data_IF_007233578893
#
_entry.id   IF_007233578893
#
_cell.length_a   1.000
_cell.length_b   1.000
_cell.length_c   1.000
_cell.angle_alpha   90.00
_cell.angle_beta   90.00
_cell.angle_gamma   90.00
#
_symmetry.space_group_name_H-M   'P 1'
#
loop_
_entity.id
_entity.type
_entity.pdbx_description
1 polymer ?
#
# COMPACT_ATOMS: atom_id res chain seq x y z
N UNK A 1 -0.18 11.42 -20.07
CA UNK A 1 -0.71 10.63 -19.32
C UNK A 1 0.32 10.36 -17.42
N UNK A 2 1.52 10.66 -18.00
CA UNK A 2 2.44 10.69 -16.66
C UNK A 2 2.23 11.99 -16.09
N UNK A 3 1.30 12.93 -16.18
CA UNK A 3 1.03 14.16 -15.35
C UNK A 3 -0.27 13.23 -14.57
N UNK A 4 -0.64 13.04 -14.84
CA UNK A 4 -2.05 12.00 -14.48
C UNK A 4 -1.81 11.15 -13.32
N UNK A 5 -1.00 9.85 -13.44
CA UNK A 5 -0.59 9.10 -13.25
C UNK A 5 0.36 9.75 -11.43
N UNK A 6 0.78 10.32 -11.64
CA UNK A 6 1.75 11.10 -10.62
C UNK A 6 0.42 11.94 -9.50
N UNK A 7 -0.66 12.66 -9.95
CA UNK A 7 -1.47 12.96 -9.21
C UNK A 7 -2.53 11.94 -8.78
N UNK A 8 -2.78 10.84 -9.18
CA UNK A 8 -3.55 9.45 -9.11
C UNK A 8 -2.50 8.85 -7.81
N UNK A 9 -1.00 9.00 -7.67
CA UNK A 9 -0.44 8.32 -6.91
C UNK A 9 -0.97 8.18 -5.57
N UNK A 10 -0.77 10.01 -4.89
CA UNK A 10 -1.05 10.13 -3.25
C UNK A 10 -2.79 9.59 -2.93
N UNK A 11 -3.60 10.41 -3.60
CA UNK A 11 -4.97 9.85 -3.22
C UNK A 11 -5.18 8.22 -3.49
N UNK A 12 -4.48 7.15 -4.48
CA UNK A 12 -4.10 5.76 -4.42
C UNK A 12 -3.41 4.99 -3.24
N UNK A 13 -2.45 5.73 -2.46
CA UNK A 13 -1.70 4.94 -1.29
C UNK A 13 -2.76 5.67 -0.26
N UNK A 14 -3.49 6.66 -0.19
CA UNK A 14 -3.94 6.81 0.95
C UNK A 14 -5.69 6.18 1.20
N UNK A 15 -6.33 5.92 -0.04
CA UNK A 15 -7.34 4.77 -0.38
C UNK A 15 -6.56 3.40 0.35
N UNK A 16 -5.84 3.25 -0.05
CA UNK A 16 -5.10 1.65 -0.08
C UNK A 16 -4.29 1.47 1.84
N UNK A 17 -3.94 2.84 1.99
CA UNK A 17 -3.60 2.65 3.34
C UNK A 17 -5.03 2.39 4.77
N UNK A 18 -6.28 3.40 4.11
CA UNK A 18 -7.44 3.45 4.70
C UNK A 18 -8.13 1.96 4.86
N UNK A 19 -8.02 1.86 3.73
CA UNK A 19 -8.72 0.44 3.25
C UNK A 19 -7.80 -0.60 3.86
N UNK A 20 -6.59 -0.61 3.93
CA UNK A 20 -6.27 -1.71 4.74
C UNK A 20 -5.91 -1.74 5.96
N UNK A 21 -6.10 -0.67 6.83
CA UNK A 21 -6.57 -1.00 8.14
C UNK A 21 -7.65 -1.06 8.30
N UNK A 22 -8.78 -0.44 7.48
CA UNK A 22 -10.10 -1.05 7.83
C UNK A 22 -10.68 -2.56 7.70
N UNK A 23 -9.16 -3.66 7.24
CA UNK A 23 -9.41 -4.90 7.27
C UNK A 23 -9.59 -5.49 8.52
N UNK A 24 -8.46 -4.62 9.25
CA UNK A 24 -9.00 -4.98 11.03
C UNK A 24 -10.15 -4.17 11.47
N UNK A 25 -10.87 -4.49 12.40
CA UNK A 25 -12.37 -3.85 12.83
C UNK A 25 -12.38 -2.72 13.61
N UNK A 26 -11.12 -1.51 13.53
CA UNK A 26 -10.54 -0.49 13.81
C UNK A 26 -11.62 0.68 13.81
N UNK A 27 -12.40 0.61 12.63
CA UNK A 27 -13.33 1.98 12.08
C UNK A 27 -14.58 1.42 12.92
N UNK A 28 -14.45 0.38 13.13
CA UNK A 28 -16.02 0.03 14.04
C UNK A 28 -16.25 -0.08 15.59
N UNK A 29 -14.78 -0.01 16.13
CA UNK A 29 -14.48 -0.10 17.29
C UNK A 29 -13.95 1.33 17.70
N UNK A 30 -13.96 2.04 17.03
CA UNK A 30 -13.41 3.61 17.48
C UNK A 30 -14.42 4.61 16.50
N UNK A 31 -15.88 3.92 15.93
CA UNK A 31 -17.47 4.98 15.52
C UNK A 31 -16.82 5.47 14.43
N UNK A 32 -15.82 5.24 14.11
CA UNK A 32 -15.18 6.02 12.51
C UNK A 32 -16.29 5.42 11.67
N UNK A 33 -16.91 4.14 11.47
CA UNK A 33 -18.09 3.86 10.66
C UNK A 33 -19.37 4.30 11.32
N UNK A 34 -19.17 5.10 12.32
CA UNK A 34 -21.01 5.95 12.67
C UNK A 34 -21.00 7.09 11.66
N UNK A 35 -20.23 7.71 11.38
CA UNK A 35 -19.63 9.15 10.36
C UNK A 35 -20.59 8.88 9.21
N UNK A 36 -21.71 9.96 9.12
CA UNK A 36 -22.49 10.28 7.70
C UNK A 36 -21.18 9.77 6.90
N UNK A 37 -22.15 8.94 5.85
CA UNK A 37 -21.08 8.64 4.82
C UNK A 37 -20.08 7.39 4.73
N UNK A 38 -19.12 7.30 6.49
CA UNK A 38 -18.55 6.40 6.17
C UNK A 38 -18.92 4.88 6.60
N UNK A 39 -20.07 4.30 6.79
CA UNK A 39 -20.78 3.28 6.98
C UNK A 39 -20.31 1.98 6.45
N UNK A 40 -19.70 2.01 5.29
CA UNK A 40 -19.65 1.30 4.33
C UNK A 40 -17.64 0.99 4.64
N UNK A 41 -16.69 1.62 5.78
CA UNK A 41 -15.41 1.15 6.21
C UNK A 41 -15.87 0.30 7.20
N UNK A 42 -16.51 0.31 7.87
CA UNK A 42 -17.28 -1.02 8.64
C UNK A 42 -17.70 -2.63 8.15
N UNK A 43 -17.87 -2.49 7.08
CA UNK A 43 -18.16 -3.39 6.12
C UNK A 43 -17.13 -4.05 5.61
N UNK A 44 -16.46 -5.70 6.10
CA UNK A 44 -15.25 -6.12 6.15
C UNK A 44 -15.06 -6.77 4.50
N UNK A 45 -16.19 -6.99 3.90
CA UNK A 45 -15.88 -7.53 2.30
C UNK A 45 -15.80 -6.27 1.47
N UNK A 46 -16.66 -5.31 1.95
CA UNK A 46 -16.40 -4.11 0.86
C UNK A 46 -15.55 -3.47 1.31
N UNK A 47 -14.57 -3.36 2.55
CA UNK A 47 -13.34 -3.10 2.60
C UNK A 47 -12.10 -3.29 1.98
N UNK A 48 -12.15 -4.95 2.02
CA UNK A 48 -11.66 -6.20 1.66
C UNK A 48 -11.58 -5.92 -0.40
N UNK A 49 -12.81 -5.84 -0.98
CA UNK A 49 -12.89 -5.92 -2.29
C UNK A 49 -12.13 -4.46 -2.53
N UNK A 50 -12.61 -3.50 -2.17
CA UNK A 50 -11.81 -1.83 -2.35
C UNK A 50 -10.48 -1.83 -1.86
N UNK A 51 -10.02 -2.72 -1.08
CA UNK A 51 -8.55 -3.00 -1.01
C UNK A 51 -7.92 -3.86 -2.11
N UNK A 52 -8.80 -5.04 -2.35
CA UNK A 52 -7.91 -5.58 -3.76
C UNK A 52 -7.99 -4.95 -5.23
N UNK A 53 -8.90 -4.22 -5.24
CA UNK A 53 -9.12 -3.52 -6.77
C UNK A 53 -8.30 -2.13 -6.21
N UNK A 54 -7.87 -1.65 -5.19
CA UNK A 54 -7.08 -0.72 -5.40
C UNK A 54 -5.69 -1.78 -5.22
N UNK A 55 -5.40 -2.54 -5.20
CA UNK A 55 -3.94 -2.57 -5.19
C UNK A 55 -4.02 -3.36 -6.46
N UNK A 56 -5.18 -3.89 -7.52
CA UNK A 56 -4.90 -4.37 -9.10
C UNK A 56 -4.14 -3.12 -9.52
N UNK A 57 -4.83 -1.75 -9.50
CA UNK A 57 -4.84 -0.25 -9.69
C UNK A 57 -3.33 -0.02 -9.42
N UNK A 58 -2.92 -0.32 -8.17
CA UNK A 58 -1.75 -0.05 -7.50
C UNK A 58 -0.46 -0.76 -8.84
N UNK A 59 -0.95 -2.10 -8.60
CA UNK A 59 0.53 -2.85 -9.38
C UNK A 59 0.36 -2.26 -11.02
N UNK A 60 -0.91 -2.26 -11.59
CA UNK A 60 -0.30 -1.85 -12.85
C UNK A 60 0.25 -0.75 -12.77
N UNK A 61 0.31 0.53 -12.07
CA UNK A 61 0.92 1.61 -11.77
C UNK A 61 2.60 1.25 -11.17
N UNK A 62 2.80 0.72 -11.02
CA UNK A 62 4.01 0.26 -10.35
C UNK A 62 4.91 -0.48 -11.72
N UNK A 63 3.92 -1.40 -12.00
CA UNK A 63 4.56 -2.24 -13.81
C UNK A 63 4.83 -1.08 -14.85
N UNK A 64 3.78 0.11 -14.71
CA UNK A 64 4.43 1.50 -15.63
C UNK A 64 5.58 1.93 -15.21
N UNK A 65 5.54 2.65 -13.93
CA UNK A 65 6.83 2.84 -13.69
C UNK A 65 8.44 1.99 -13.58
N UNK A 66 8.45 1.06 -13.52
CA UNK A 66 9.19 -0.08 -13.59
C UNK A 66 9.56 0.06 -15.22
N UNK A 67 8.50 -0.02 -16.44
CA UNK A 67 8.84 -0.57 -17.46
C UNK A 67 9.74 1.41 -17.93
N UNK A 68 9.28 2.23 -17.16
CA UNK A 68 9.87 3.57 -17.91
C UNK A 68 11.26 3.36 -17.40
N UNK A 69 11.97 2.90 -15.93
CA UNK A 69 12.77 2.57 -14.87
C UNK A 69 13.62 2.26 -16.24
N UNK A 70 13.35 0.87 -16.26
CA UNK A 70 13.96 0.08 -17.33
C UNK A 70 14.21 0.62 -18.46
N UNK A 71 13.61 1.62 -19.39
CA UNK A 71 13.98 1.76 -20.40
C UNK A 71 15.08 3.36 -20.21
N UNK A 72 15.18 4.05 -19.42
CA UNK A 72 16.11 5.31 -18.94
C UNK A 72 16.78 4.95 -18.33
N UNK A 73 16.91 3.76 -17.33
CA UNK A 73 18.08 3.47 -16.11
C UNK A 73 18.51 4.56 -15.48
N UNK A 74 16.99 5.95 -14.72
CA UNK A 74 17.80 6.95 -14.13
C UNK A 74 18.29 6.50 -12.67
N UNK A 75 19.76 7.48 -12.61
CA UNK A 75 19.84 7.42 -11.20
C UNK A 75 18.98 7.58 -9.69
N UNK A 76 18.66 6.66 -8.77
CA UNK A 76 18.03 6.75 -8.30
C UNK A 76 18.24 7.50 -6.56
N UNK A 77 17.87 8.56 -6.54
CA UNK A 77 17.93 9.08 -4.56
C UNK A 77 18.18 8.16 -3.66
N UNK A 78 18.77 8.07 -2.87
CA UNK A 78 18.52 7.59 -1.57
C UNK A 78 17.01 7.40 -1.12
N UNK A 79 16.91 8.47 -0.81
CA UNK A 79 15.20 8.36 -0.28
C UNK A 79 13.94 7.87 -1.42
N UNK A 80 14.30 7.55 -2.96
CA UNK A 80 13.68 6.79 -3.60
C UNK A 80 14.21 5.70 -3.35
N UNK A 81 15.62 5.23 -3.22
CA UNK A 81 15.54 3.48 -3.17
C UNK A 81 15.07 3.07 -1.65
N UNK A 82 14.99 3.55 -0.42
CA UNK A 82 14.29 3.71 0.67
C UNK A 82 12.80 3.45 0.34
N UNK A 83 11.57 4.05 -0.09
CA UNK A 83 10.73 4.19 -0.81
C UNK A 83 9.98 2.55 -1.61
N UNK A 84 11.32 2.89 -2.23
CA UNK A 84 10.96 1.57 -3.60
C UNK A 84 10.89 0.34 -2.65
N UNK A 85 12.18 -0.15 -2.09
CA UNK A 85 12.58 -1.23 -1.63
C UNK A 85 11.11 -1.25 -0.15
N UNK A 86 10.52 -0.35 0.58
CA UNK A 86 9.55 -0.64 1.24
C UNK A 86 8.70 -0.93 0.84
N UNK A 87 7.96 -0.42 -0.62
CA UNK A 87 6.67 -0.77 -1.13
C UNK A 87 7.11 -1.85 -1.85
N UNK A 88 8.36 -2.60 -2.12
CA UNK A 88 8.69 -3.92 -2.57
C UNK A 88 7.90 -4.92 -1.61
N UNK A 89 8.65 -4.22 -0.43
CA UNK A 89 8.52 -5.62 0.86
C UNK A 89 6.97 -5.55 1.23
N UNK A 90 5.92 -4.15 0.72
CA UNK A 90 4.75 -3.86 1.38
C UNK A 90 4.21 -4.97 -0.03
N UNK A 91 4.59 -4.94 -1.17
CA UNK A 91 3.67 -5.73 -2.31
C UNK A 91 3.61 -7.82 -1.64
N UNK A 92 4.91 -7.39 -1.80
CA UNK A 92 5.53 -8.82 -1.63
C UNK A 92 4.63 -9.76 0.02
N UNK A 93 4.73 -8.91 0.59
CA UNK A 93 4.10 -9.20 1.79
C UNK A 93 2.11 -9.69 1.84
N UNK A 94 1.65 -8.75 0.76
CA UNK A 94 0.80 -8.31 0.37
C UNK A 94 0.56 -9.54 -0.31
N UNK A 95 1.00 -10.07 -1.27
CA UNK A 95 0.95 -11.21 -1.87
C UNK A 95 0.44 -12.65 -1.17
N UNK A 96 1.50 -12.57 -0.41
CA UNK A 96 1.00 -13.73 0.31
C UNK A 96 0.19 -13.80 1.15
N UNK A 97 -0.50 -12.72 1.84
CA UNK A 97 -1.95 -12.17 1.95
C UNK A 97 -2.93 -12.31 1.41
N UNK A 98 -2.80 -12.61 -0.10
CA UNK A 98 -3.90 -12.91 -0.94
C UNK A 98 -3.73 -14.60 -1.18
N UNK A 99 -2.35 -15.36 -1.21
CA UNK A 99 -2.41 -16.45 -1.16
C UNK A 99 -3.23 -17.20 -0.16
N UNK A 100 -2.91 -16.75 1.21
CA UNK A 100 -3.47 -17.22 2.21
C UNK A 100 -5.22 -17.08 2.36
N UNK A 101 -5.67 -16.06 1.63
CA UNK A 101 -7.15 -16.66 1.14
C UNK A 101 -7.34 -17.22 -0.35
N UNK A 102 -6.77 -18.39 -0.36
CA UNK A 102 -6.95 -18.95 -1.88
C UNK A 102 -7.13 -20.33 -0.55
N UNK A 103 -8.50 -20.92 -1.59
CA UNK A 103 -9.13 -22.42 -0.68
C UNK A 103 -8.13 -23.36 -0.11
N UNK A 104 -7.29 -23.48 -1.05
CA UNK A 104 -6.42 -24.60 -0.78
C UNK A 104 -4.97 -24.07 -0.47
N UNK A 105 -4.95 -22.66 0.22
CA UNK A 105 -3.40 -22.72 0.85
C UNK A 105 -3.56 -22.27 2.42
N UNK A 106 -3.14 -23.47 2.67
CA UNK A 106 -3.43 -22.93 4.71
C UNK A 106 -1.89 -23.09 5.13
N UNK A 107 -1.83 -21.71 5.70
CA UNK A 107 -0.60 -21.50 6.70
C UNK A 107 -1.09 -21.50 7.81
N UNK A 108 0.37 -21.68 8.91
CA UNK A 108 -0.09 -21.88 10.61
C UNK A 108 -0.37 -20.52 11.16
N UNK A 109 -1.01 -20.46 11.94
CA UNK A 109 -1.71 -19.60 12.66
C UNK A 109 -0.01 -18.42 12.81
N UNK A 110 0.99 -18.89 13.31
CA UNK A 110 2.02 -17.87 13.54
C UNK A 110 2.59 -17.90 12.19
N UNK A 111 2.61 -18.60 11.29
CA UNK A 111 3.18 -17.56 9.87
C UNK A 111 2.24 -16.80 9.62
N UNK A 112 0.67 -16.78 9.45
CA UNK A 112 -0.51 -16.19 9.20
C UNK A 112 -0.32 -14.75 10.15
N UNK A 113 -0.09 -14.75 11.16
CA UNK A 113 -0.06 -13.27 12.32
C UNK A 113 1.61 -12.80 11.45
N UNK A 114 2.79 -13.46 11.47
CA UNK A 114 3.95 -12.68 11.15
C UNK A 114 3.41 -12.03 10.16
N UNK A 115 3.08 -13.13 8.66
CA UNK A 115 2.22 -12.30 7.29
C UNK A 115 1.92 -10.85 7.58
N UNK A 116 0.58 -10.51 8.45
CA UNK A 116 -0.45 -9.42 8.48
C UNK A 116 0.85 -8.69 9.09
N UNK A 117 1.18 -8.74 10.32
CA UNK A 117 1.92 -7.78 10.93
C UNK A 117 3.22 -7.05 9.96
N UNK A 118 3.76 -7.83 9.61
CA UNK A 118 5.24 -7.55 8.35
C UNK A 118 4.24 -6.83 7.57
N UNK A 119 3.11 -6.87 7.07
CA UNK A 119 2.52 -6.17 6.08
C UNK A 119 2.25 -4.76 6.56
N UNK A 120 1.57 -5.04 7.99
CA UNK A 120 1.06 -3.32 8.76
C UNK A 120 2.58 -2.76 8.84
N UNK A 121 3.64 -3.55 9.56
CA UNK A 121 4.30 -2.78 9.62
C UNK A 121 5.14 -1.86 8.32
N UNK A 122 5.52 -2.95 6.97
CA UNK A 122 5.86 -2.24 6.29
C UNK A 122 4.88 -0.92 5.76
N UNK A 123 4.35 -0.93 5.89
CA UNK A 123 2.85 -0.13 5.34
C UNK A 123 2.77 1.33 5.89
N UNK A 124 3.07 0.81 7.26
CA UNK A 124 3.46 2.37 8.52
C UNK A 124 4.69 2.74 8.21
N UNK A 125 5.98 1.86 7.53
CA UNK A 125 7.27 2.51 7.65
C UNK A 125 7.28 3.18 6.03
N UNK A 126 6.56 2.86 5.30
CA UNK A 126 6.42 3.76 3.94
C UNK A 126 5.72 4.98 4.18
N UNK A 127 4.52 5.04 5.01
CA UNK A 127 3.90 5.80 5.33
C UNK A 127 4.95 6.93 6.09
N UNK A 128 5.77 6.92 7.30
CA UNK A 128 6.52 7.30 7.66
C UNK A 128 7.65 7.82 7.04
N UNK A 129 8.09 7.19 6.04
CA UNK A 129 9.31 7.53 5.35
C UNK A 129 8.85 8.83 4.14
N UNK A 130 7.55 8.20 3.75
CA UNK A 130 7.03 9.30 2.97
C UNK A 130 6.89 11.17 3.31
N UNK A 131 5.90 10.86 4.91
CA UNK A 131 6.12 12.23 5.59
C UNK A 131 7.11 12.82 5.81
N UNK A 132 8.20 12.01 5.98
CA UNK A 132 9.63 12.40 6.78
C UNK A 132 10.00 13.06 4.91
N UNK A 133 9.78 12.70 4.15
CA UNK A 133 10.65 12.85 2.74
C UNK A 133 9.88 14.04 2.54
N UNK A 134 8.39 14.21 2.68
CA UNK A 134 7.76 15.76 2.48
C UNK A 134 8.07 16.50 3.50
N UNK A 135 8.28 16.58 4.63
CA UNK A 135 8.93 17.07 5.86
C UNK A 135 10.79 17.79 5.69
N UNK A 136 11.24 17.02 4.97
CA UNK A 136 12.81 17.04 4.74
C UNK A 136 13.37 17.77 3.28
N UNK A 137 11.87 17.87 2.63
CA UNK A 137 12.57 18.35 1.02
C UNK A 137 12.78 16.97 0.03
N UNK A 138 13.33 15.67 0.82
CA UNK A 138 13.69 14.87 -0.23
C UNK A 138 12.53 14.03 -0.96
N UNK A 139 11.79 14.88 -1.31
CA UNK A 139 10.76 14.21 -1.98
C UNK A 139 11.02 13.11 -3.37
N UNK A 140 12.23 13.87 -3.99
CA UNK A 140 12.30 13.41 -5.62
C UNK A 140 12.55 11.76 -4.95
N UNK A 141 12.47 11.14 -6.27
CA UNK A 141 12.86 9.13 -6.67
C UNK A 141 13.87 9.69 -7.23
N UNK A 142 14.39 10.23 -8.18
CA UNK A 142 15.14 10.27 -9.36
C UNK A 142 16.40 11.57 -9.05
N UNK A 143 17.71 11.23 -9.56
CA UNK A 143 18.47 12.76 -9.14
C UNK A 143 18.52 13.69 -10.71
N UNK A 144 18.33 14.13 -10.38
CA UNK A 144 18.18 15.70 -11.64
C UNK A 144 19.37 15.28 -12.11
#
# INVERSE_FOLDING_TARGET
>A
MTNIIRRLWVPLMALMAITGMGQMPIFKRYYIADIPGLAWLGQPFTVHWVHYIGAAVLMFIIAWFVTLWVAKQPKLTTSGILRIILLALLVVTGYVRVMKNLPDVHFSPMITMLIDWSHLLFAMLLGIAAVWCVRTGRKAYIEE
#
